data_IF_455696087042
#
_entry.id   IF_455696087042
#
_cell.length_a   1.000
_cell.length_b   1.000
_cell.length_c   1.000
_cell.angle_alpha   90.00
_cell.angle_beta   90.00
_cell.angle_gamma   90.00
#
_symmetry.space_group_name_H-M   'P 1'
#
loop_
_entity.id
_entity.type
_entity.pdbx_description
1 polymer ?
#
# COMPACT_ATOMS: atom_id res chain seq x y z
N UNK A 1 -6.56 6.11 -23.77
CA UNK A 1 -6.20 4.98 -23.64
C UNK A 1 -6.25 4.29 -24.99
N UNK A 2 -5.04 3.05 -24.87
CA UNK A 2 -4.91 2.12 -25.81
C UNK A 2 -5.11 0.78 -25.43
N UNK A 3 -6.56 0.65 -25.94
CA UNK A 3 -6.98 -1.21 -25.41
C UNK A 3 -5.90 -2.24 -26.33
N UNK A 4 -5.13 -2.10 -26.95
CA UNK A 4 -4.28 -2.84 -27.62
C UNK A 4 -4.15 -4.35 -27.08
N UNK A 5 -4.30 -4.38 -25.69
CA UNK A 5 -3.63 -5.34 -24.95
C UNK A 5 -4.98 -5.60 -24.42
N UNK A 6 -5.91 -6.11 -24.58
CA UNK A 6 -7.44 -6.29 -23.54
C UNK A 6 -8.16 -4.89 -23.41
N UNK A 7 -9.40 -4.93 -23.62
CA UNK A 7 -9.77 -3.46 -23.08
C UNK A 7 -10.37 -3.87 -21.62
N UNK A 8 -9.80 -2.73 -20.70
CA UNK A 8 -10.04 -2.68 -19.28
C UNK A 8 -11.64 -2.18 -19.15
N UNK A 9 -12.16 -3.33 -18.44
CA UNK A 9 -13.51 -2.86 -17.65
C UNK A 9 -13.62 -2.48 -16.33
N UNK A 10 -12.58 -2.18 -15.41
CA UNK A 10 -12.93 -2.03 -14.39
C UNK A 10 -10.97 -1.39 -13.29
N UNK A 11 -11.23 -0.74 -13.24
CA UNK A 11 -9.76 0.13 -11.95
C UNK A 11 -9.92 0.20 -11.18
N UNK A 12 -9.89 -0.52 -9.52
CA UNK A 12 -10.47 -0.23 -8.52
C UNK A 12 -8.64 0.10 -7.50
N UNK A 13 -8.41 0.96 -6.69
CA UNK A 13 -7.99 1.39 -6.12
C UNK A 13 -8.12 1.56 -4.74
N UNK A 14 -7.63 1.01 -3.73
CA UNK A 14 -7.59 1.62 -2.24
C UNK A 14 -6.86 1.43 -1.57
N UNK A 15 -6.52 2.44 -0.40
CA UNK A 15 -5.56 2.90 0.82
C UNK A 15 -6.16 2.94 1.93
N UNK A 16 -5.85 1.85 2.85
CA UNK A 16 -6.12 1.90 4.27
C UNK A 16 -4.73 2.09 4.91
N UNK A 17 -4.86 3.07 6.23
CA UNK A 17 -4.11 2.94 7.28
C UNK A 17 -4.76 2.77 8.42
N UNK A 18 -4.00 1.81 9.24
CA UNK A 18 -4.18 1.04 10.61
C UNK A 18 -3.48 1.77 10.99
N UNK A 19 -3.80 2.67 12.61
CA UNK A 19 -3.97 3.52 13.41
C UNK A 19 -3.31 2.67 14.80
N UNK A 20 -2.55 3.10 15.81
CA UNK A 20 -2.54 3.11 17.59
C UNK A 20 -1.96 4.23 18.30
N UNK A 21 -3.20 5.07 18.05
CA UNK A 21 -2.98 6.50 18.61
C UNK A 21 -2.32 7.10 17.74
N UNK A 22 -1.22 7.90 18.10
CA UNK A 22 -0.49 8.24 16.64
C UNK A 22 0.63 7.63 15.61
N UNK A 23 0.59 6.12 16.32
CA UNK A 23 1.86 5.38 15.14
C UNK A 23 0.84 5.41 14.45
N UNK A 24 1.44 4.50 13.26
CA UNK A 24 0.99 4.58 11.86
C UNK A 24 1.51 2.61 12.05
N UNK A 25 0.95 1.72 12.14
CA UNK A 25 0.45 0.28 12.26
C UNK A 25 0.80 -0.13 10.96
N UNK A 26 0.62 0.12 9.54
CA UNK A 26 0.46 -0.67 8.64
C UNK A 26 -0.02 0.62 7.61
N UNK A 27 0.50 0.77 6.17
CA UNK A 27 -0.56 1.05 5.49
C UNK A 27 -0.94 0.40 3.74
N UNK A 28 -1.86 -0.49 4.04
CA UNK A 28 -2.19 -0.93 2.94
C UNK A 28 -2.46 -0.43 1.62
N UNK A 29 -1.94 -0.61 0.36
CA UNK A 29 -2.01 -0.52 -0.73
C UNK A 29 -2.95 -1.52 -1.35
N UNK A 30 -3.76 -1.25 -2.06
CA UNK A 30 -4.64 -2.41 -3.08
C UNK A 30 -5.39 -2.04 -4.07
N UNK A 31 -4.70 -2.61 -5.19
CA UNK A 31 -5.11 -2.59 -6.58
C UNK A 31 -5.72 -3.65 -7.38
N UNK A 32 -6.78 -3.46 -8.18
CA UNK A 32 -7.21 -4.12 -9.25
C UNK A 32 -7.53 -3.86 -10.56
N UNK A 33 -7.22 -4.26 -11.53
CA UNK A 33 -8.11 -4.23 -13.17
C UNK A 33 -8.44 -5.44 -13.61
N UNK A 34 -9.82 -5.29 -14.03
CA UNK A 34 -10.04 -6.37 -14.45
C UNK A 34 -10.17 -5.65 -16.48
N UNK A 35 -9.50 -6.78 -17.11
CA UNK A 35 -9.54 -6.84 -18.50
C UNK A 35 -10.59 -8.00 -19.25
N UNK A 36 -11.18 -7.42 -20.57
CA UNK A 36 -11.73 -8.58 -21.12
C UNK A 36 -10.49 -8.40 -22.86
N UNK A 37 -10.84 -9.99 -23.15
CA UNK A 37 -10.06 -10.30 -24.19
C UNK A 37 -10.23 -9.36 -25.81
N UNK A 38 -9.20 -8.93 -26.22
CA UNK A 38 -9.24 -8.09 -27.33
C UNK A 38 -8.31 -8.56 -28.16
N UNK A 39 -8.40 -8.77 -29.64
CA UNK A 39 -7.59 -9.50 -30.58
C UNK A 39 -7.33 -10.21 -29.87
N UNK A 40 -8.04 -11.29 -29.44
CA UNK A 40 -6.70 -12.07 -28.77
C UNK A 40 -6.38 -12.48 -27.77
N UNK A 41 -5.95 -11.25 -27.50
CA UNK A 41 -5.08 -10.91 -26.26
C UNK A 41 -5.60 -10.46 -25.07
N UNK A 42 -5.20 -11.24 -23.56
CA UNK A 42 -5.36 -10.62 -22.40
C UNK A 42 -3.59 -9.94 -21.59
N UNK A 43 -3.93 -9.31 -21.06
CA UNK A 43 -2.44 -9.13 -20.03
C UNK A 43 -1.79 -9.70 -19.31
N UNK A 44 -0.40 -9.59 -19.26
CA UNK A 44 -0.30 -10.71 -18.38
C UNK A 44 1.08 -9.92 -17.29
N UNK A 45 0.48 -8.60 -17.40
CA UNK A 45 1.74 -7.96 -16.59
C UNK A 45 1.46 -6.32 -16.60
N UNK A 46 2.04 -5.42 -16.19
CA UNK A 46 2.42 -4.20 -16.94
C UNK A 46 3.57 -3.29 -15.63
N UNK A 47 2.96 -1.77 -15.83
CA UNK A 47 3.40 -1.47 -14.40
C UNK A 47 2.39 -0.23 -14.74
N UNK A 48 2.57 0.46 -12.78
CA UNK A 48 1.67 1.28 -12.26
C UNK A 48 2.07 2.16 -11.46
N UNK A 49 1.60 3.86 -11.79
CA UNK A 49 2.12 4.68 -11.05
C UNK A 49 1.08 5.16 -10.35
N UNK A 50 1.00 5.56 -9.67
CA UNK A 50 -0.46 6.47 -8.75
C UNK A 50 -0.01 7.78 -7.87
N UNK A 51 -0.94 8.47 -7.87
CA UNK A 51 -0.63 9.81 -6.99
C UNK A 51 -2.30 10.60 -6.48
N UNK A 52 -1.96 11.21 -5.48
CA UNK A 52 -3.17 12.22 -5.05
C UNK A 52 -3.46 12.74 -6.29
N UNK A 53 -4.26 12.62 -6.78
CA UNK A 53 -5.21 14.03 -7.82
C UNK A 53 -4.75 13.43 -9.52
N UNK A 54 -3.92 14.22 -9.62
CA UNK A 54 -3.67 14.67 -11.15
C UNK A 54 -2.74 13.31 -11.67
N UNK A 55 -2.68 13.13 -12.81
CA UNK A 55 -1.89 12.55 -13.68
C UNK A 55 -0.45 11.89 -13.63
N UNK A 56 0.08 11.26 -13.00
CA UNK A 56 1.68 11.30 -12.11
C UNK A 56 2.63 11.36 -13.58
N UNK A 57 2.38 11.36 -14.95
CA UNK A 57 3.24 10.89 -15.72
C UNK A 57 4.36 11.55 -15.51
N UNK A 58 4.56 13.16 -15.39
CA UNK A 58 5.77 14.15 -15.67
C UNK A 58 5.99 14.79 -14.03
N UNK A 59 5.70 13.52 -12.88
CA UNK A 59 6.17 14.23 -11.80
C UNK A 59 7.38 12.96 -11.30
N UNK A 60 8.92 13.34 -11.56
CA UNK A 60 9.78 12.90 -11.49
C UNK A 60 9.91 12.59 -9.76
N UNK A 61 10.43 11.53 -9.33
CA UNK A 61 10.90 11.20 -7.48
C UNK A 61 9.63 11.34 -6.81
N UNK A 62 8.07 11.59 -6.97
CA UNK A 62 7.55 11.82 -5.93
C UNK A 62 6.56 10.73 -5.96
N UNK A 63 6.34 9.56 -7.26
CA UNK A 63 5.55 8.73 -6.32
C UNK A 63 6.60 7.47 -6.96
N UNK A 64 6.17 6.05 -6.28
CA UNK A 64 6.42 4.68 -6.30
C UNK A 64 5.76 4.47 -8.29
N UNK A 65 6.40 3.23 -8.39
CA UNK A 65 6.26 2.40 -9.79
C UNK A 65 6.59 1.16 -9.22
N UNK A 66 5.30 0.51 -9.46
CA UNK A 66 4.93 -0.62 -9.87
C UNK A 66 5.26 -1.50 -10.97
N UNK A 67 5.42 -2.39 -10.82
CA UNK A 67 5.89 -3.37 -11.79
C UNK A 67 5.38 -5.09 -11.57
N UNK A 68 4.41 -5.22 -12.39
CA UNK A 68 3.23 -6.29 -12.41
C UNK A 68 3.77 -7.32 -13.00
N UNK A 69 4.16 -8.60 -12.91
CA UNK A 69 4.34 -9.98 -13.47
C UNK A 69 3.54 -11.22 -12.73
N UNK A 70 2.18 -11.18 -13.30
CA UNK A 70 1.78 -12.14 -13.70
C UNK A 70 2.10 -13.38 -13.68
N UNK A 71 2.69 -13.47 -14.80
CA UNK A 71 3.53 -14.77 -15.00
C UNK A 71 4.10 -15.54 -14.16
N UNK A 72 4.77 -14.87 -13.38
CA UNK A 72 5.39 -15.11 -11.82
C UNK A 72 5.16 -15.21 -10.70
N UNK A 73 4.09 -14.24 -10.97
CA UNK A 73 3.16 -14.11 -9.67
C UNK A 73 4.10 -13.31 -8.74
N UNK A 74 4.58 -12.11 -9.33
CA UNK A 74 5.81 -11.12 -8.67
C UNK A 74 5.45 -9.96 -9.22
N UNK A 75 5.48 -9.11 -7.90
CA UNK A 75 5.36 -7.84 -7.67
C UNK A 75 6.25 -6.78 -7.29
N UNK A 76 7.42 -6.10 -7.95
CA UNK A 76 8.59 -5.13 -7.64
C UNK A 76 8.01 -3.73 -7.94
N UNK A 77 8.43 -2.95 -6.71
CA UNK A 77 8.89 -1.78 -6.40
C UNK A 77 9.93 -0.40 -6.97
N UNK A 78 9.55 0.64 -7.60
CA UNK A 78 11.14 1.74 -7.51
C UNK A 78 10.40 3.03 -7.26
N UNK A 79 11.70 3.86 -6.97
CA UNK A 79 10.89 5.18 -7.38
C UNK A 79 10.85 5.67 -8.41
N UNK A 80 9.34 6.28 -9.08
CA UNK A 80 9.21 6.35 -10.43
C UNK A 80 10.20 8.10 -11.14
N UNK A 81 10.65 7.44 -12.07
CA UNK A 81 11.69 8.66 -12.63
C UNK A 81 11.05 9.38 -13.09
N UNK A 82 9.27 9.58 -13.64
CA UNK A 82 8.88 10.74 -14.41
C UNK A 82 9.31 10.85 -15.55
N UNK A 83 9.41 9.41 -16.40
CA UNK A 83 9.46 9.32 -17.50
C UNK A 83 8.43 8.53 -18.30
N UNK A 84 7.71 8.53 -19.09
CA UNK A 84 6.46 8.13 -19.77
C UNK A 84 7.47 6.47 -20.48
N UNK A 85 7.40 5.90 -19.67
CA UNK A 85 8.62 4.65 -20.36
C UNK A 85 8.43 3.80 -19.05
N UNK A 86 8.95 2.28 -19.25
CA UNK A 86 8.68 0.99 -18.12
C UNK A 86 10.12 1.46 -17.51
N UNK A 87 11.20 2.25 -17.75
CA UNK A 87 12.90 2.16 -17.65
C UNK A 87 13.20 2.61 -15.72
N UNK A 88 12.28 3.34 -15.49
CA UNK A 88 12.16 3.19 -13.91
C UNK A 88 13.32 2.45 -13.05
N UNK A 89 13.03 1.10 -13.56
CA UNK A 89 14.02 0.19 -12.20
C UNK A 89 15.40 0.33 -12.65
N UNK A 90 15.93 1.22 -13.89
CA UNK A 90 17.68 0.68 -14.19
C UNK A 90 17.89 1.63 -13.29
N UNK A 91 17.76 2.68 -12.65
CA UNK A 91 18.72 3.95 -11.93
C UNK A 91 17.57 4.44 -11.36
N UNK A 92 16.87 3.66 -10.38
CA UNK A 92 16.15 4.01 -9.50
C UNK A 92 16.24 3.29 -8.13
N UNK A 93 15.81 4.10 -6.81
CA UNK A 93 16.12 3.32 -5.90
C UNK A 93 15.11 2.24 -6.07
N UNK A 94 15.94 0.74 -5.20
CA UNK A 94 14.42 -0.25 -5.34
C UNK A 94 13.73 -0.06 -4.11
N UNK A 95 12.43 -0.28 -3.96
CA UNK A 95 11.68 -0.14 -2.58
C UNK A 95 11.10 -1.51 -2.22
N UNK A 96 11.25 -2.54 -3.07
CA UNK A 96 10.36 -2.98 -2.62
C UNK A 96 10.17 -4.86 -3.53
N UNK A 97 10.06 -6.01 -3.27
CA UNK A 97 9.43 -6.93 -4.20
C UNK A 97 8.75 -7.68 -2.98
N UNK A 98 7.82 -8.32 -3.89
CA UNK A 98 6.74 -9.68 -3.27
C UNK A 98 6.52 -10.62 -4.29
N UNK A 99 6.66 -11.64 -3.67
CA UNK A 99 6.39 -12.97 -4.28
C UNK A 99 4.83 -13.57 -4.22
N UNK A 100 3.84 -14.37 -4.73
CA UNK A 100 3.22 -14.99 -4.47
C UNK A 100 1.66 -13.95 -4.44
N UNK A 101 2.05 -12.73 -4.77
CA UNK A 101 1.34 -11.79 -4.01
C UNK A 101 0.11 -11.41 -5.10
N UNK A 102 -0.21 -11.65 -6.15
CA UNK A 102 -1.09 -11.66 -6.90
C UNK A 102 -2.06 -12.55 -7.16
N UNK A 103 -3.10 -11.38 -6.93
CA UNK A 103 -4.55 -12.60 -7.47
C UNK A 103 -4.80 -12.13 -8.92
N UNK A 104 -4.46 -13.34 -9.55
CA UNK A 104 -4.94 -13.67 -10.95
C UNK A 104 -6.02 -14.54 -11.50
N UNK A 105 -6.98 -14.00 -11.77
CA UNK A 105 -8.65 -14.86 -12.11
C UNK A 105 -8.62 -14.58 -13.52
N UNK A 106 -8.52 -15.97 -13.86
CA UNK A 106 -8.20 -16.17 -15.74
C UNK A 106 -9.45 -16.67 -16.47
N UNK A 107 -10.39 -16.66 -17.18
CA UNK A 107 -11.20 -17.79 -17.46
C UNK A 107 -11.04 -18.14 -19.10
N UNK A 108 -10.42 -17.16 -19.66
CA UNK A 108 -9.88 -17.00 -21.13
C UNK A 108 -10.43 -16.17 -21.96
N UNK A 109 -11.70 -15.32 -21.63
CA UNK A 109 -11.90 -14.04 -21.90
C UNK A 109 -11.84 -13.20 -21.70
N UNK A 110 -11.67 -13.09 -20.19
CA UNK A 110 -11.52 -12.24 -19.13
C UNK A 110 -10.43 -12.60 -18.16
N UNK A 111 -9.62 -11.14 -17.61
CA UNK A 111 -8.30 -11.58 -16.61
C UNK A 111 -8.67 -10.60 -15.67
N UNK A 112 -8.88 -10.58 -14.62
CA UNK A 112 -8.15 -10.34 -13.59
C UNK A 112 -7.17 -10.26 -13.22
N UNK A 113 -6.37 -9.08 -12.45
CA UNK A 113 -5.32 -8.74 -12.18
C UNK A 113 -5.01 -8.08 -10.70
N UNK A 114 -5.16 -8.41 -9.36
CA UNK A 114 -4.95 -7.02 -8.80
C UNK A 114 -3.95 -7.94 -7.30
N UNK A 115 -3.52 -6.75 -6.12
CA UNK A 115 -2.76 -6.97 -5.08
C UNK A 115 -3.22 -6.22 -3.88
N UNK A 116 -2.37 -6.80 -2.66
CA UNK A 116 -2.74 -6.02 -1.97
C UNK A 116 -1.67 -5.86 -0.90
N UNK A 117 -0.81 -5.00 -1.19
CA UNK A 117 0.52 -5.16 -0.09
C UNK A 117 0.91 -4.02 0.85
N UNK A 118 1.40 -3.93 2.03
CA UNK A 118 1.54 -3.34 3.05
C UNK A 118 2.82 -2.14 2.64
N UNK A 119 2.84 -0.94 1.91
CA UNK A 119 3.55 -0.02 1.76
C UNK A 119 3.82 1.50 2.52
N UNK A 120 4.11 0.98 3.94
CA UNK A 120 4.71 2.34 5.09
C UNK A 120 5.95 2.11 5.12
N UNK A 121 6.86 1.10 4.53
CA UNK A 121 8.29 1.31 4.03
C UNK A 121 8.34 1.87 2.79
N UNK A 122 7.61 1.89 2.26
CA UNK A 122 7.75 2.68 0.79
C UNK A 122 7.58 3.73 0.93
N UNK A 123 6.63 5.19 1.68
CA UNK A 123 6.16 5.91 2.18
C UNK A 123 6.20 6.94 3.10
N UNK A 124 7.22 5.90 4.32
CA UNK A 124 8.03 6.70 5.08
C UNK A 124 9.83 6.91 4.67
N UNK A 125 10.08 6.28 3.13
CA UNK A 125 11.71 7.25 2.42
C UNK A 125 11.80 8.36 2.57
N UNK A 126 12.60 8.84 3.04
CA UNK A 126 13.23 10.20 3.27
C UNK A 126 14.41 10.18 2.26
N UNK A 127 15.06 9.52 1.72
CA UNK A 127 16.26 9.42 1.20
C UNK A 127 16.24 9.53 -0.44
N UNK A 128 14.55 9.62 -1.15
CA UNK A 128 14.43 10.04 -2.39
C UNK A 128 14.55 11.17 -3.04
N UNK A 129 13.56 12.12 -2.22
CA UNK A 129 13.10 13.31 -2.37
C UNK A 129 12.28 14.30 -1.09
N UNK A 130 12.71 15.56 -1.32
CA UNK A 130 11.43 16.40 -0.18
C UNK A 130 10.61 16.08 -0.66
N UNK A 131 9.53 15.73 -2.01
CA UNK A 131 8.74 15.88 -2.48
C UNK A 131 8.16 14.41 -2.77
N UNK A 132 8.40 13.28 -2.00
CA UNK A 132 8.71 11.73 -2.08
C UNK A 132 6.85 11.95 -1.74
N UNK A 133 6.29 11.21 -2.33
CA UNK A 133 4.84 10.77 -2.06
C UNK A 133 4.58 9.65 -1.22
N UNK A 134 5.25 9.15 -2.69
CA UNK A 134 5.24 7.14 -2.74
C UNK A 134 3.70 7.35 -2.75
N UNK A 135 2.83 6.19 -2.54
CA UNK A 135 1.22 5.96 -2.98
C UNK A 135 0.69 5.99 -2.76
N UNK A 136 0.67 7.10 -1.61
CA UNK A 136 -0.65 7.62 -0.98
C UNK A 136 -1.83 8.44 -1.81
N UNK A 137 -2.88 8.62 -1.71
CA UNK A 137 -3.85 8.70 -2.18
C UNK A 137 -5.02 9.37 -1.44
N UNK A 138 -5.56 10.09 -1.02
CA UNK A 138 -6.90 10.88 -0.76
C UNK A 138 -8.02 10.39 -1.47
N UNK A 139 -9.47 10.80 -1.77
CA UNK A 139 -10.45 10.51 -2.46
C UNK A 139 -10.32 10.42 -3.41
N UNK A 140 -9.19 10.74 -4.65
CA UNK A 140 -9.09 10.94 -5.81
C UNK A 140 -7.84 10.22 -6.14
N UNK A 141 -7.14 9.65 -7.10
CA UNK A 141 -6.17 8.74 -7.77
C UNK A 141 -6.14 9.32 -8.85
N UNK A 142 -4.97 9.59 -9.51
CA UNK A 142 -4.47 9.74 -10.70
C UNK A 142 -3.87 8.74 -10.94
N UNK A 143 -3.87 7.90 -12.30
CA UNK A 143 -3.49 6.77 -12.55
C UNK A 143 -2.41 6.70 -14.14
N UNK A 144 -1.49 6.25 -13.67
CA UNK A 144 -0.73 6.03 -14.99
C UNK A 144 -0.30 4.10 -15.19
N UNK A 145 -1.33 3.79 -15.90
CA UNK A 145 -1.28 2.15 -16.13
C UNK A 145 -1.10 1.84 -17.43
N UNK A 146 0.24 0.94 -17.51
CA UNK A 146 0.29 0.24 -18.95
C UNK A 146 0.04 -1.35 -18.37
N UNK A 147 -1.09 -1.88 -18.95
CA UNK A 147 -1.20 -2.67 -18.89
C UNK A 147 -0.64 -3.66 -20.22
N UNK A 148 0.21 -4.92 -19.83
CA UNK A 148 0.76 -5.31 -20.80
C UNK A 148 1.12 -6.75 -21.33
N UNK A 149 1.21 -7.51 -22.28
CA UNK A 149 1.37 -8.95 -22.65
C UNK A 149 3.11 -9.26 -23.16
N UNK A 150 3.35 -10.37 -22.84
CA UNK A 150 4.17 -11.00 -23.31
C UNK A 150 5.78 -10.52 -22.18
N UNK A 151 5.28 -10.18 -21.01
CA UNK A 151 6.00 -9.82 -20.01
C UNK A 151 7.07 -10.71 -19.65
N UNK A 152 8.10 -10.41 -20.12
CA UNK A 152 9.33 -11.00 -19.60
C UNK A 152 9.97 -10.30 -18.72
N UNK A 153 9.99 -10.64 -17.33
CA UNK A 153 11.24 -10.42 -16.63
C UNK A 153 12.27 -10.90 -15.76
N UNK A 154 13.64 -10.49 -15.74
CA UNK A 154 14.66 -11.34 -14.99
C UNK A 154 14.86 -10.39 -13.55
N UNK A 155 15.39 -11.02 -12.41
CA UNK A 155 15.26 -10.87 -11.59
C UNK A 155 16.89 -10.79 -10.62
N UNK A 156 17.18 -9.97 -9.99
CA UNK A 156 18.54 -10.45 -9.13
C UNK A 156 18.24 -11.34 -7.93
N UNK A 157 18.84 -11.78 -7.44
CA UNK A 157 19.02 -12.75 -6.13
C UNK A 157 18.26 -11.44 -5.16
N UNK A 158 18.57 -10.65 -4.74
CA UNK A 158 17.45 -9.39 -4.02
C UNK A 158 16.38 -9.36 -4.47
N UNK A 159 16.02 -9.65 -4.95
CA UNK A 159 14.26 -9.43 -5.93
C UNK A 159 13.91 -8.23 -6.68
N UNK A 160 15.13 -7.43 -6.74
CA UNK A 160 14.80 -6.36 -8.04
C UNK A 160 15.04 -7.31 -9.37
N UNK A 161 14.73 -6.05 -10.31
CA UNK A 161 14.49 -6.50 -11.58
C UNK A 161 15.72 -6.40 -12.49
N UNK A 162 16.56 -7.52 -12.71
CA UNK A 162 17.51 -7.45 -13.94
C UNK A 162 17.22 -6.73 -15.36
N UNK A 163 16.03 -7.18 -15.99
CA UNK A 163 15.15 -6.74 -17.31
C UNK A 163 13.94 -6.81 -17.10
N UNK A 164 13.66 -6.21 -17.57
CA UNK A 164 11.96 -6.14 -18.02
C UNK A 164 11.89 -5.69 -19.30
N UNK A 165 10.88 -6.62 -20.21
CA UNK A 165 10.61 -6.63 -21.22
C UNK A 165 9.07 -6.99 -21.51
N UNK A 166 8.33 -5.89 -22.35
CA UNK A 166 6.91 -6.12 -22.95
C UNK A 166 6.37 -5.42 -24.17
N UNK A 167 5.02 -5.81 -24.57
CA UNK A 167 4.44 -4.65 -25.37
C UNK A 167 3.14 -4.60 -24.33
N UNK A 168 2.91 -3.21 -24.44
CA UNK A 168 2.17 -2.49 -23.75
C UNK A 168 1.06 -2.06 -24.56
N UNK A 169 -0.44 -1.88 -23.88
CA UNK A 169 -1.23 -0.61 -23.90
C UNK A 169 -1.16 -0.09 -22.77
N UNK A 170 -2.26 1.26 -23.10
CA UNK A 170 -2.11 2.06 -21.40
C UNK A 170 -3.19 2.77 -21.03
N UNK A 171 -3.63 2.72 -19.75
CA UNK A 171 -4.47 3.58 -19.50
C UNK A 171 -3.85 4.59 -18.47
N UNK A 172 -5.00 5.74 -18.80
CA UNK A 172 -4.49 7.15 -17.86
C UNK A 172 -5.64 7.36 -17.58
N UNK A 173 -6.05 8.26 -16.20
CA UNK A 173 -6.95 9.24 -16.00
C UNK A 173 -6.11 10.48 -16.67
N UNK A 174 -7.77 10.95 -17.36
CA UNK A 174 -7.46 11.69 -18.69
C UNK A 174 -7.16 13.31 -18.06
N UNK A 175 -5.94 13.90 -17.89
CA UNK A 175 -5.99 15.13 -17.29
C UNK A 175 -5.70 15.35 -15.89
N UNK A 176 -6.58 16.36 -15.63
CA UNK A 176 -6.80 16.51 -14.30
C UNK A 176 -7.52 16.04 -13.26
N UNK A 177 -8.59 14.96 -14.31
CA UNK A 177 -9.95 14.11 -13.94
C UNK A 177 -9.11 12.69 -13.15
N UNK A 178 -9.30 13.11 -12.05
CA UNK A 178 -8.97 12.08 -10.95
C UNK A 178 -10.30 11.02 -10.85
N UNK A 179 -9.55 9.58 -11.06
CA UNK A 179 -10.62 8.78 -10.52
C UNK A 179 -11.19 8.77 -9.40
N UNK A 180 -12.31 8.16 -8.75
CA UNK A 180 -12.66 7.93 -7.24
C UNK A 180 -12.03 7.15 -6.51
N UNK A 181 -11.31 7.38 -5.80
CA UNK A 181 -10.85 5.86 -4.67
C UNK A 181 -11.55 6.12 -3.42
N UNK A 182 -11.24 4.80 -2.98
CA UNK A 182 -11.84 4.54 -1.58
C UNK A 182 -10.54 4.90 -0.28
N UNK A 183 -10.38 5.38 0.65
CA UNK A 183 -9.79 5.10 1.36
C UNK A 183 -10.58 5.09 2.65
N UNK A 184 -9.87 3.96 3.68
CA UNK A 184 -9.95 3.50 4.86
C UNK A 184 -9.33 4.15 5.84
N UNK A 185 -9.60 4.67 7.20
CA UNK A 185 -8.05 4.28 8.39
C UNK A 185 -9.18 3.27 9.82
N UNK A 186 -8.49 2.78 9.96
CA UNK A 186 -9.03 1.76 11.25
C UNK A 186 -7.85 2.18 11.96
N UNK A 187 -8.78 2.70 13.61
CA UNK A 187 -8.52 3.03 14.73
C UNK A 187 -8.46 2.22 15.88
N UNK A 188 -6.92 1.22 15.97
CA UNK A 188 -7.05 0.77 16.92
C UNK A 188 -7.25 1.24 18.48
N UNK A 189 -7.91 0.71 19.40
CA UNK A 189 -8.43 1.68 20.56
C UNK A 189 -6.96 0.90 21.53
N UNK A 190 -6.64 1.86 21.99
CA UNK A 190 -4.89 1.31 23.42
C UNK A 190 -6.22 1.43 24.34
N UNK A 191 -5.85 0.12 24.91
CA UNK A 191 -7.18 -0.18 25.98
C UNK A 191 -6.14 1.19 26.93
N UNK A 192 -7.39 1.60 27.57
CA UNK A 192 -7.09 2.64 28.66
C UNK A 192 -6.29 1.69 29.74
N UNK A 193 -5.36 2.22 30.16
CA UNK A 193 -4.39 1.36 31.34
C UNK A 193 -5.72 1.45 32.64
N UNK A 194 -5.93 0.15 32.99
CA UNK A 194 -7.18 -0.03 34.31
C UNK A 194 -6.10 0.87 35.23
N UNK A 195 -6.67 2.51 35.67
CA UNK A 195 -7.04 3.05 36.03
C UNK A 195 -7.83 2.04 37.24
N UNK A 196 -7.15 1.61 38.08
CA UNK A 196 -7.39 0.54 39.16
C UNK A 196 -7.58 1.75 40.18
N UNK A 197 -8.92 1.84 40.80
CA UNK A 197 -9.00 2.56 41.45
C UNK A 197 -8.67 1.69 43.10
N UNK A 198 -7.62 2.42 43.27
CA UNK A 198 -6.73 2.72 44.30
C UNK A 198 -7.34 3.35 45.53
N UNK A 199 -8.48 2.83 45.84
CA UNK A 199 -9.71 3.33 46.58
C UNK A 199 -10.78 2.44 47.28
N UNK A 200 -9.15 1.87 47.97
CA UNK A 200 -9.74 0.57 49.14
C UNK A 200 -8.79 0.17 50.10
N UNK A 201 -7.58 0.59 50.25
CA UNK A 201 -6.68 0.76 51.33
C UNK A 201 -6.10 1.19 52.59
N UNK A 202 -7.40 1.96 53.20
CA UNK A 202 -7.14 2.91 54.27
C UNK A 202 -8.63 2.46 55.78
N UNK A 203 -9.10 0.95 55.84
CA UNK A 203 -10.13 1.42 56.64
C UNK A 203 -9.78 -0.10 57.08
N UNK A 204 -8.42 -0.65 57.35
CA UNK A 204 -8.61 -1.88 58.15
C UNK A 204 -7.11 -1.43 59.47
N UNK A 205 -7.62 -0.51 60.59
CA UNK A 205 -6.18 -0.10 61.12
C UNK A 205 -6.60 0.85 62.25
N UNK A 206 -8.04 0.47 63.03
CA UNK A 206 -8.77 1.05 64.03
C UNK A 206 -9.45 -0.10 64.74
N UNK A 207 -8.48 -0.67 65.67
CA UNK A 207 -9.49 -2.05 66.62
C UNK A 207 -8.54 -3.12 67.41
N UNK A 208 -8.60 -2.10 68.42
CA UNK A 208 -8.29 -2.56 70.00
C UNK A 208 -7.01 -2.59 70.17
N UNK A 209 -7.24 -1.54 71.63
CA UNK A 209 -6.15 -1.87 72.55
C UNK A 209 -6.61 -1.66 73.51
N UNK A 210 -7.79 -1.99 74.32
CA UNK A 210 -8.24 -2.31 75.69
C UNK A 210 -7.50 -2.95 76.27
N UNK A 211 -6.88 -2.66 77.49
CA UNK A 211 -6.76 -3.10 78.81
C UNK A 211 -5.49 -2.09 79.62
N UNK A 212 -6.28 -1.36 80.74
CA UNK A 212 -6.08 -1.82 81.98
C UNK A 212 -5.16 -1.27 82.55
N UNK A 213 -4.78 -0.26 83.45
CA UNK A 213 -3.75 0.19 84.60
C UNK A 213 -4.47 0.05 85.55
N UNK A 214 -3.75 -0.42 86.66
CA UNK A 214 -4.11 -0.81 87.72
C UNK A 214 -3.12 0.38 89.12
N UNK A 215 -3.62 0.66 89.87
CA UNK A 215 -3.07 1.00 91.24
C UNK A 215 -2.41 2.03 91.58
N UNK A 216 -2.97 3.29 92.05
CA UNK A 216 -2.56 3.51 93.67
C UNK A 216 -1.52 4.70 93.69
N UNK A 217 -2.14 5.72 94.24
CA UNK A 217 -1.21 6.50 95.77
C UNK A 217 -2.22 7.24 95.80
N UNK A 218 -2.54 7.83 97.39
CA UNK A 218 -1.61 8.10 98.82
C UNK A 218 -3.16 7.67 99.83
#
# INVERSE_FOLDING_TARGET
MNDSIGKHKEIQATYATETQGSNILSETFTWNSVFEKKNGNLPDGGWLVMSDGPNPKTHAKEFAIFYIDAVKNKLTAYAYNGENNSKSFKNNPFLGSWDNILNVVDDGNKRSIGFSVDVAGINSRTDIGSDWKGVKFDSNVGIWFHAAKNVNATYNANGSLKSFSSTAGWFDSYGDQPLAASTTTVTKEVPEPITGTIAAISALGMGSTLKKRSRKQK
#
